data_IF_060469398983
#
_entry.id   IF_060469398983
#
_cell.length_a   1.000
_cell.length_b   1.000
_cell.length_c   1.000
_cell.angle_alpha   90.00
_cell.angle_beta   90.00
_cell.angle_gamma   90.00
#
_symmetry.space_group_name_H-M   'P 1'
#
loop_
_entity.id
_entity.type
_entity.pdbx_description
1 polymer ?
#
# COMPACT_ATOMS: atom_id res chain seq x y z
N UNK A 1 -125.56 -90.78 -21.44
CA UNK A 1 -124.92 -89.83 -20.33
C UNK A 1 -123.34 -90.44 -20.54
N UNK A 2 -122.57 -91.48 -20.45
CA UNK A 2 -121.42 -91.40 -20.19
C UNK A 2 -120.65 -90.99 -21.35
N UNK A 3 -121.00 -90.98 -22.77
CA UNK A 3 -120.08 -90.33 -23.64
C UNK A 3 -119.80 -88.49 -23.89
N UNK A 4 -121.01 -88.16 -22.91
CA UNK A 4 -121.22 -86.30 -22.95
C UNK A 4 -120.14 -86.10 -21.73
N UNK A 5 -120.49 -87.20 -20.80
CA UNK A 5 -119.42 -87.00 -19.61
C UNK A 5 -117.62 -87.52 -19.94
N UNK A 6 -117.41 -88.16 -20.74
CA UNK A 6 -115.88 -88.45 -21.44
C UNK A 6 -116.16 -87.22 -22.10
N UNK A 7 -116.40 -86.27 -23.08
CA UNK A 7 -116.28 -85.33 -23.92
C UNK A 7 -116.11 -83.93 -22.71
N UNK A 8 -116.89 -84.16 -21.97
CA UNK A 8 -116.87 -82.79 -21.59
C UNK A 8 -115.37 -83.15 -20.20
N UNK A 9 -114.61 -84.46 -20.32
CA UNK A 9 -113.31 -84.42 -19.19
C UNK A 9 -112.78 -83.96 -19.99
N UNK A 10 -112.30 -84.06 -21.49
CA UNK A 10 -111.47 -84.51 -22.24
C UNK A 10 -111.58 -83.03 -22.96
N UNK A 11 -112.51 -81.86 -22.95
CA UNK A 11 -112.76 -80.35 -23.20
C UNK A 11 -112.34 -79.86 -21.90
N UNK A 12 -112.29 -79.85 -20.54
CA UNK A 12 -111.89 -79.80 -19.79
C UNK A 12 -110.60 -79.90 -19.53
N UNK A 13 -109.67 -80.95 -20.03
CA UNK A 13 -108.26 -81.46 -19.92
C UNK A 13 -107.66 -80.63 -20.80
N UNK A 14 -108.05 -80.16 -21.82
CA UNK A 14 -107.91 -79.93 -23.19
C UNK A 14 -107.41 -78.21 -22.74
N UNK A 15 -108.67 -77.68 -22.04
CA UNK A 15 -108.95 -76.01 -21.50
C UNK A 15 -107.97 -75.77 -20.40
N UNK A 16 -107.57 -77.00 -19.61
CA UNK A 16 -106.48 -76.55 -18.23
C UNK A 16 -105.13 -76.89 -19.20
N UNK A 17 -104.61 -77.90 -19.89
CA UNK A 17 -103.76 -77.78 -20.49
C UNK A 17 -103.25 -76.33 -21.52
N UNK A 18 -104.36 -75.50 -22.08
CA UNK A 18 -104.19 -74.38 -22.73
C UNK A 18 -103.73 -73.10 -21.52
N UNK A 19 -104.27 -73.66 -20.43
CA UNK A 19 -104.08 -72.54 -19.06
C UNK A 19 -102.66 -72.54 -18.76
N UNK A 20 -102.38 -74.05 -18.48
CA UNK A 20 -101.13 -74.37 -18.24
C UNK A 20 -100.16 -74.10 -19.39
N UNK A 21 -99.85 -74.16 -20.14
CA UNK A 21 -99.11 -73.31 -21.66
C UNK A 21 -98.96 -72.00 -21.59
N UNK A 22 -100.03 -71.35 -21.26
CA UNK A 22 -100.25 -69.81 -21.03
C UNK A 22 -99.65 -69.42 -19.88
N UNK A 23 -99.80 -70.12 -18.57
CA UNK A 23 -99.32 -69.34 -17.29
C UNK A 23 -97.62 -69.98 -17.39
N UNK A 24 -97.14 -71.08 -18.05
CA UNK A 24 -95.61 -71.23 -18.45
C UNK A 24 -95.23 -70.40 -19.56
N UNK A 25 -95.76 -69.66 -20.27
CA UNK A 25 -95.09 -68.43 -21.38
C UNK A 25 -95.33 -66.83 -20.30
N UNK A 26 -96.34 -67.00 -19.62
CA UNK A 26 -96.15 -66.51 -18.50
C UNK A 26 -94.82 -65.81 -17.45
N UNK A 27 -94.78 -67.20 -16.76
CA UNK A 27 -93.53 -67.23 -16.00
C UNK A 27 -92.27 -67.08 -16.97
N UNK A 28 -92.45 -68.04 -18.10
CA UNK A 28 -90.65 -67.86 -19.21
C UNK A 28 -90.91 -66.21 -19.73
N UNK A 29 -91.84 -65.32 -19.79
CA UNK A 29 -91.66 -63.94 -19.68
C UNK A 29 -90.87 -63.09 -18.56
N UNK A 30 -91.26 -63.41 -17.50
CA UNK A 30 -91.19 -62.98 -16.39
C UNK A 30 -89.87 -63.33 -15.72
N UNK A 31 -89.42 -64.89 -16.05
CA UNK A 31 -88.36 -65.03 -15.91
C UNK A 31 -87.30 -64.03 -17.03
N UNK A 32 -87.15 -63.48 -18.00
CA UNK A 32 -86.31 -63.19 -18.87
C UNK A 32 -86.17 -61.46 -18.40
N UNK A 33 -87.48 -60.82 -18.05
CA UNK A 33 -87.94 -59.41 -17.58
C UNK A 33 -86.98 -59.35 -16.23
N UNK A 34 -87.45 -60.77 -15.62
CA UNK A 34 -85.98 -60.66 -14.19
C UNK A 34 -84.79 -60.41 -14.20
N UNK A 35 -84.63 -61.27 -15.46
CA UNK A 35 -82.87 -61.33 -15.87
C UNK A 35 -82.69 -59.71 -16.26
N UNK A 36 -83.67 -59.23 -17.10
CA UNK A 36 -83.26 -57.94 -17.55
C UNK A 36 -82.72 -57.08 -16.43
N UNK A 37 -83.52 -57.09 -15.84
CA UNK A 37 -83.45 -55.85 -14.39
C UNK A 37 -82.63 -56.46 -13.50
N UNK A 38 -81.89 -57.39 -13.51
CA UNK A 38 -81.15 -57.67 -12.80
C UNK A 38 -79.23 -57.13 -13.33
N UNK A 39 -79.43 -57.33 -14.74
CA UNK A 39 -78.13 -57.27 -15.62
C UNK A 39 -78.33 -55.63 -15.26
N UNK A 40 -79.38 -54.97 -15.73
CA UNK A 40 -79.64 -53.65 -15.60
C UNK A 40 -79.17 -52.50 -14.31
N UNK A 41 -79.69 -53.33 -13.06
CA UNK A 41 -79.51 -52.64 -11.35
C UNK A 41 -77.93 -53.08 -11.95
N UNK A 42 -76.85 -54.16 -12.18
CA UNK A 42 -75.81 -54.49 -11.90
C UNK A 42 -74.68 -53.71 -12.75
N UNK A 43 -75.09 -53.30 -13.99
CA UNK A 43 -75.00 -52.21 -15.07
C UNK A 43 -74.61 -51.12 -14.13
N UNK A 44 -75.58 -50.36 -13.72
CA UNK A 44 -76.07 -49.54 -13.14
C UNK A 44 -74.97 -48.59 -11.92
N UNK A 45 -74.92 -50.62 -10.84
CA UNK A 45 -74.02 -50.43 -9.94
C UNK A 45 -72.35 -50.19 -10.09
N UNK A 46 -72.24 -50.67 -11.44
CA UNK A 46 -70.42 -50.53 -11.90
C UNK A 46 -70.69 -49.51 -12.37
N UNK A 47 -71.45 -48.66 -13.22
CA UNK A 47 -71.08 -47.35 -13.29
C UNK A 47 -71.37 -46.20 -12.30
N UNK A 48 -71.81 -46.27 -11.45
CA UNK A 48 -71.89 -45.76 -10.22
C UNK A 48 -70.42 -45.87 -9.49
N UNK A 49 -69.93 -47.02 -9.25
CA UNK A 49 -68.80 -47.50 -8.48
C UNK A 49 -67.37 -47.00 -9.72
N UNK A 50 -67.80 -46.85 -11.17
CA UNK A 50 -66.57 -46.77 -12.27
C UNK A 50 -66.22 -44.58 -12.07
N UNK A 51 -67.86 -43.91 -12.20
CA UNK A 51 -67.76 -42.74 -11.70
C UNK A 51 -67.28 -42.11 -10.40
N UNK A 52 -67.40 -42.80 -9.20
CA UNK A 52 -66.58 -42.59 -8.23
C UNK A 52 -65.61 -42.82 -7.92
N UNK A 53 -64.98 -43.57 -8.75
CA UNK A 53 -63.05 -43.99 -8.96
C UNK A 53 -62.89 -42.77 -9.49
N UNK A 54 -63.24 -42.42 -10.64
CA UNK A 54 -63.11 -41.44 -11.67
C UNK A 54 -63.00 -39.90 -10.79
N UNK A 55 -63.99 -39.76 -10.37
CA UNK A 55 -64.30 -38.63 -9.14
C UNK A 55 -63.08 -37.86 -8.46
N UNK A 56 -63.18 -39.72 -7.44
CA UNK A 56 -61.74 -39.46 -6.21
C UNK A 56 -60.52 -39.43 -7.31
N UNK A 57 -59.76 -39.86 -7.98
CA UNK A 57 -58.91 -39.66 -9.16
C UNK A 57 -58.69 -37.89 -9.53
N UNK A 58 -59.57 -37.75 -9.68
CA UNK A 58 -59.81 -36.38 -10.30
C UNK A 58 -59.64 -35.28 -8.87
N UNK A 59 -60.31 -36.16 -7.66
CA UNK A 59 -60.08 -34.84 -5.91
C UNK A 59 -58.52 -35.15 -6.13
N UNK A 60 -57.86 -36.54 -6.08
CA UNK A 60 -56.27 -36.45 -6.31
C UNK A 60 -55.72 -35.51 -6.65
N UNK A 61 -55.74 -35.75 -7.57
CA UNK A 61 -54.81 -35.23 -9.06
C UNK A 61 -54.96 -33.65 -8.62
N UNK A 62 -56.05 -32.97 -8.28
CA UNK A 62 -56.49 -31.68 -7.98
C UNK A 62 -55.57 -30.70 -6.45
N UNK A 63 -55.74 -31.83 -5.76
CA UNK A 63 -54.72 -31.80 -4.50
C UNK A 63 -53.04 -31.57 -5.30
N UNK A 64 -52.84 -32.55 -5.58
CA UNK A 64 -51.27 -33.04 -5.84
C UNK A 64 -51.04 -31.54 -6.63
N UNK A 65 -51.54 -30.98 -7.60
CA UNK A 65 -51.47 -29.70 -8.76
C UNK A 65 -51.40 -28.75 -7.41
N UNK A 66 -52.43 -28.67 -6.48
CA UNK A 66 -52.18 -27.73 -5.69
C UNK A 66 -50.87 -27.44 -4.85
N UNK A 67 -50.30 -28.55 -4.24
CA UNK A 67 -48.98 -29.31 -3.53
C UNK A 67 -48.06 -28.97 -4.46
N UNK A 68 -48.18 -28.61 -5.92
CA UNK A 68 -47.15 -28.63 -6.88
C UNK A 68 -46.94 -27.05 -7.08
N UNK A 69 -48.38 -26.37 -7.25
CA UNK A 69 -48.56 -24.54 -7.11
C UNK A 69 -47.93 -24.34 -6.01
N UNK A 70 -47.75 -24.55 -4.49
CA UNK A 70 -47.49 -23.95 -3.49
C UNK A 70 -46.20 -24.21 -3.28
N UNK A 71 -45.48 -25.27 -3.84
CA UNK A 71 -43.71 -25.43 -3.58
C UNK A 71 -43.28 -24.90 -4.71
N UNK A 72 -43.56 -24.46 -5.68
CA UNK A 72 -43.41 -23.45 -6.89
C UNK A 72 -43.48 -21.74 -6.42
N UNK A 73 -44.88 -21.22 -5.93
CA UNK A 73 -44.71 -19.99 -5.60
C UNK A 73 -43.66 -19.55 -4.72
N UNK A 74 -43.82 -20.56 -3.11
CA UNK A 74 -43.04 -20.35 -2.01
C UNK A 74 -41.02 -20.56 -2.56
N UNK A 75 -40.98 -20.84 -4.14
CA UNK A 75 -39.83 -20.79 -4.65
C UNK A 75 -39.32 -19.77 -4.93
N UNK A 76 -40.58 -18.88 -5.82
CA UNK A 76 -40.93 -17.67 -6.51
C UNK A 76 -40.64 -16.48 -5.71
N UNK A 77 -41.50 -16.76 -4.62
CA UNK A 77 -41.22 -15.65 -3.47
C UNK A 77 -39.23 -15.54 -3.02
N UNK A 78 -38.82 -16.64 -2.93
CA UNK A 78 -37.67 -16.52 -2.03
C UNK A 78 -36.82 -16.55 -3.29
N UNK A 79 -36.82 -16.40 -4.92
CA UNK A 79 -35.70 -15.68 -5.76
C UNK A 79 -36.41 -14.10 -5.98
N UNK A 80 -37.73 -13.93 -5.69
CA UNK A 80 -38.03 -12.48 -5.03
C UNK A 80 -36.71 -11.72 -4.55
N UNK A 81 -37.18 -12.14 -3.27
CA UNK A 81 -36.25 -11.78 -2.30
C UNK A 81 -34.96 -11.76 -2.17
N UNK A 82 -34.69 -12.63 -2.95
CA UNK A 82 -32.93 -12.66 -3.81
C UNK A 82 -32.54 -11.45 -4.14
N UNK A 83 -33.55 -11.43 -5.49
CA UNK A 83 -33.40 -10.53 -6.25
C UNK A 83 -33.30 -8.80 -5.86
N UNK A 84 -34.27 -8.68 -4.85
CA UNK A 84 -34.03 -7.39 -4.41
C UNK A 84 -33.40 -7.29 -3.14
N UNK A 85 -32.62 -8.03 -2.78
CA UNK A 85 -31.37 -8.29 -1.96
C UNK A 85 -30.16 -7.77 -2.59
N UNK A 86 -29.80 -8.31 -3.74
CA UNK A 86 -29.08 -8.23 -4.82
C UNK A 86 -28.93 -6.98 -5.56
N UNK A 87 -30.31 -6.43 -6.07
CA UNK A 87 -30.09 -5.61 -6.36
C UNK A 87 -29.85 -3.69 -5.41
N UNK A 88 -30.12 -4.56 -3.97
CA UNK A 88 -29.63 -3.54 -3.45
C UNK A 88 -28.09 -3.33 -2.86
N UNK A 89 -27.38 -4.73 -2.89
CA UNK A 89 -26.25 -4.48 -3.02
C UNK A 89 -25.25 -4.05 -4.09
N UNK A 90 -26.08 -4.22 -5.51
CA UNK A 90 -25.30 -3.70 -6.70
C UNK A 90 -25.56 -1.92 -6.33
N UNK A 91 -26.58 -1.27 -6.07
CA UNK A 91 -26.53 -0.23 -5.90
C UNK A 91 -26.10 0.62 -4.75
N UNK A 92 -25.55 0.15 -3.29
CA UNK A 92 -24.28 0.43 -2.55
C UNK A 92 -23.31 -0.01 -3.04
N UNK A 93 -22.82 -0.50 -3.94
CA UNK A 93 -21.67 -0.91 -4.84
C UNK A 93 -21.61 0.39 -5.35
N UNK A 94 -22.63 0.54 -6.67
CA UNK A 94 -22.49 2.14 -7.29
C UNK A 94 -22.00 2.89 -6.32
N UNK A 95 -23.12 3.34 -5.64
CA UNK A 95 -22.40 4.58 -5.06
C UNK A 95 -21.20 4.50 -4.15
N UNK A 96 -20.57 3.65 -3.71
CA UNK A 96 -19.46 3.41 -2.78
C UNK A 96 -18.54 3.44 -4.47
N UNK A 97 -18.91 2.94 -5.16
CA UNK A 97 -17.51 3.10 -6.31
C UNK A 97 -17.47 4.45 -7.00
N UNK A 98 -18.85 5.43 -6.97
CA UNK A 98 -19.00 7.01 -7.51
C UNK A 98 -18.35 8.04 -6.67
N UNK A 99 -18.41 7.58 -5.18
CA UNK A 99 -17.73 8.52 -4.31
C UNK A 99 -16.36 8.20 -3.89
N UNK A 100 -15.73 6.79 -4.45
CA UNK A 100 -14.40 6.25 -4.04
C UNK A 100 -13.97 7.28 -5.70
N UNK A 101 -14.49 7.34 -6.98
CA UNK A 101 -13.93 8.29 -8.47
C UNK A 101 -13.67 9.04 -7.87
N UNK A 102 -14.98 9.56 -7.23
CA UNK A 102 -14.91 11.66 -6.80
C UNK A 102 -13.74 11.91 -6.30
N UNK A 103 -13.33 10.86 -5.28
CA UNK A 103 -12.28 11.09 -4.21
C UNK A 103 -10.69 11.25 -4.80
N UNK A 104 -10.89 10.07 -6.08
CA UNK A 104 -9.86 9.41 -6.49
C UNK A 104 -9.25 11.00 -7.33
N UNK A 105 -10.63 11.58 -8.14
CA UNK A 105 -10.40 12.52 -9.13
C UNK A 105 -9.72 14.02 -8.18
N UNK A 106 -10.88 14.58 -6.80
CA UNK A 106 -9.76 15.01 -5.96
C UNK A 106 -8.62 15.23 -5.99
N UNK A 107 -7.94 14.09 -5.67
CA UNK A 107 -6.73 13.89 -4.85
C UNK A 107 -5.85 13.73 -6.42
N UNK A 108 -5.78 13.06 -7.75
CA UNK A 108 -5.18 13.57 -8.37
C UNK A 108 -5.11 14.88 -8.92
N UNK A 109 -6.11 15.69 -8.82
CA UNK A 109 -5.94 17.36 -8.94
C UNK A 109 -5.31 18.00 -8.40
N UNK A 110 -5.46 17.66 -7.17
CA UNK A 110 -4.54 18.21 -5.93
C UNK A 110 -3.03 17.75 -6.18
N UNK A 111 -2.46 16.61 -6.17
CA UNK A 111 -1.39 16.42 -6.97
C UNK A 111 -1.16 16.73 -8.08
N UNK A 112 -1.27 17.03 -8.97
CA UNK A 112 -1.34 17.44 -9.78
C UNK A 112 -0.57 19.11 -9.89
N UNK A 113 -2.01 19.64 -8.73
CA UNK A 113 -1.35 21.12 -8.04
C UNK A 113 0.05 20.98 -7.74
N UNK A 114 0.06 20.20 -6.78
CA UNK A 114 1.31 20.28 -5.83
C UNK A 114 3.13 19.83 -6.91
N UNK A 115 2.86 18.95 -7.84
CA UNK A 115 3.75 18.75 -8.41
C UNK A 115 4.08 20.14 -9.46
N UNK A 116 3.06 21.04 -9.85
CA UNK A 116 3.19 22.19 -10.60
C UNK A 116 3.70 23.38 -9.74
N UNK A 117 3.67 23.37 -8.12
CA UNK A 117 3.77 24.13 -7.23
C UNK A 117 5.52 23.62 -7.21
N UNK A 118 6.02 22.54 -6.76
CA UNK A 118 7.38 22.35 -6.60
C UNK A 118 8.37 22.13 -7.77
N UNK A 119 7.62 22.16 -9.29
CA UNK A 119 8.35 22.65 -10.52
C UNK A 119 8.76 24.01 -10.25
N UNK A 120 7.52 24.77 -10.34
CA UNK A 120 7.63 26.56 -10.40
C UNK A 120 8.43 26.89 -9.08
N UNK A 121 8.86 26.18 -8.38
CA UNK A 121 9.41 26.95 -7.05
C UNK A 121 10.91 26.40 -7.29
N UNK A 122 11.57 24.70 -7.90
CA UNK A 122 13.23 24.35 -8.31
C UNK A 122 13.34 25.09 -9.55
N UNK A 123 12.53 25.64 -10.56
CA UNK A 123 12.68 26.74 -11.61
C UNK A 123 13.38 27.76 -11.13
N UNK A 124 12.57 28.53 -10.38
CA UNK A 124 13.01 29.69 -9.66
C UNK A 124 13.90 29.88 -8.78
N UNK A 125 14.39 28.67 -8.31
CA UNK A 125 15.82 28.19 -7.29
C UNK A 125 16.74 28.48 -8.26
N UNK A 126 16.76 27.55 -9.19
CA UNK A 126 17.71 26.78 -10.22
C UNK A 126 17.69 28.30 -11.22
N UNK A 127 16.89 29.23 -11.04
CA UNK A 127 16.98 30.77 -11.99
C UNK A 127 18.13 31.64 -10.87
N UNK A 128 17.62 31.35 -9.45
CA UNK A 128 18.63 32.46 -8.42
C UNK A 128 19.93 31.97 -8.37
N UNK A 129 20.33 30.28 -8.37
CA UNK A 129 21.32 29.93 -8.44
C UNK A 129 22.37 30.06 -9.34
N UNK A 130 21.43 29.95 -10.86
CA UNK A 130 22.24 30.60 -12.49
C UNK A 130 22.96 31.77 -12.20
N UNK A 131 22.09 32.65 -11.66
CA UNK A 131 21.94 34.58 -11.44
C UNK A 131 23.18 34.44 -10.69
N UNK A 132 23.26 34.03 -9.82
CA UNK A 132 24.23 34.02 -8.73
C UNK A 132 25.87 33.15 -9.21
N UNK A 133 25.94 32.55 -9.18
CA UNK A 133 26.96 31.56 -10.22
C UNK A 133 27.39 32.89 -11.32
N UNK A 134 26.48 33.43 -11.91
CA UNK A 134 27.12 34.07 -13.32
C UNK A 134 27.79 35.73 -12.60
N UNK A 135 26.74 35.73 -11.23
CA UNK A 135 27.70 37.35 -10.61
C UNK A 135 29.15 36.80 -9.94
N UNK A 136 29.18 35.79 -9.76
CA UNK A 136 30.37 34.98 -9.16
C UNK A 136 31.60 35.05 -9.96
N UNK A 137 31.07 34.54 -10.82
CA UNK A 137 32.10 34.41 -12.62
C UNK A 137 32.33 36.02 -12.76
N UNK A 138 31.53 36.67 -12.37
CA UNK A 138 31.95 37.89 -13.51
C UNK A 138 32.73 38.69 -12.27
N UNK A 139 32.77 38.58 -10.86
CA UNK A 139 33.81 38.91 -9.37
C UNK A 139 35.19 38.38 -9.95
N UNK A 140 35.07 37.14 -10.44
CA UNK A 140 36.32 35.99 -10.37
C UNK A 140 37.04 36.57 -11.66
N UNK A 141 36.39 37.24 -12.74
CA UNK A 141 37.03 37.68 -13.87
C UNK A 141 37.47 39.04 -13.29
N UNK A 142 36.67 39.76 -12.95
CA UNK A 142 37.40 41.47 -13.02
C UNK A 142 38.31 40.92 -11.52
N UNK A 143 38.80 40.22 -10.44
CA UNK A 143 39.87 40.30 -9.80
C UNK A 143 40.64 39.66 -10.18
N UNK A 144 40.78 38.61 -11.21
CA UNK A 144 41.58 37.93 -12.01
C UNK A 144 42.59 39.15 -12.73
N UNK A 145 41.67 40.24 -13.78
CA UNK A 145 42.24 41.14 -14.18
C UNK A 145 42.89 42.39 -13.51
N UNK A 146 42.61 42.41 -12.13
CA UNK A 146 42.93 43.42 -11.40
C UNK A 146 44.34 42.50 -10.86
N UNK A 147 44.35 41.52 -10.72
CA UNK A 147 45.43 40.70 -10.19
C UNK A 147 46.97 40.89 -11.29
N UNK A 148 46.37 40.47 -12.56
CA UNK A 148 47.37 40.85 -13.69
C UNK A 148 47.79 42.06 -13.69
N UNK A 149 46.90 43.24 -13.61
CA UNK A 149 47.09 44.35 -13.49
C UNK A 149 48.20 44.89 -12.68
N UNK A 150 47.98 44.55 -11.31
CA UNK A 150 48.79 44.58 -10.09
C UNK A 150 50.20 43.77 -10.05
N UNK A 151 50.07 43.03 -10.87
CA UNK A 151 51.49 42.11 -11.30
C UNK A 151 52.21 42.91 -12.47
N UNK A 152 51.45 43.35 -13.66
CA UNK A 152 52.32 44.08 -14.39
C UNK A 152 53.20 45.21 -14.06
N UNK A 153 52.27 45.90 -13.03
CA UNK A 153 52.99 47.07 -12.35
C UNK A 153 53.95 46.79 -11.49
N UNK A 154 53.73 45.93 -10.44
CA UNK A 154 54.75 45.26 -9.92
C UNK A 154 56.47 44.75 -10.63
N UNK A 155 55.80 44.03 -11.74
CA UNK A 155 57.26 43.90 -13.05
C UNK A 155 57.98 45.03 -13.05
N UNK A 156 57.21 46.13 -13.74
CA UNK A 156 58.01 47.78 -14.51
C UNK A 156 58.71 47.68 -13.35
N UNK A 157 58.09 48.46 -11.90
CA UNK A 157 58.88 48.69 -11.17
C UNK A 157 59.80 47.93 -10.40
N UNK A 158 60.17 46.53 -10.68
CA UNK A 158 61.43 45.98 -10.07
C UNK A 158 62.04 45.83 -11.55
N UNK A 159 61.94 45.80 -12.58
CA UNK A 159 62.34 46.40 -14.27
C UNK A 159 63.20 47.89 -13.70
N UNK A 160 62.19 48.73 -13.33
CA UNK A 160 63.29 49.74 -12.60
C UNK A 160 64.11 49.93 -11.75
N UNK A 161 63.53 49.46 -10.79
CA UNK A 161 64.35 49.56 -9.25
C UNK A 161 66.35 48.36 -9.85
N UNK A 162 66.15 47.51 -10.83
CA UNK A 162 67.21 46.87 -11.43
C UNK A 162 67.72 48.18 -12.28
N UNK A 163 67.14 48.52 -13.08
CA UNK A 163 68.09 49.89 -14.01
C UNK A 163 68.33 50.88 -13.12
N UNK A 164 67.93 51.12 -11.77
CA UNK A 164 68.51 52.20 -10.72
C UNK A 164 69.59 51.68 -10.03
N UNK A 165 69.28 50.30 -9.66
CA UNK A 165 70.55 49.73 -9.38
C UNK A 165 71.98 49.25 -9.72
N UNK A 166 71.88 49.04 -11.31
CA UNK A 166 72.85 48.82 -12.10
C UNK A 166 73.70 50.33 -12.25
N UNK A 167 72.64 51.55 -12.59
CA UNK A 167 73.68 52.67 -12.26
C UNK A 167 73.84 53.23 -11.11
N UNK A 168 73.47 52.71 -9.98
CA UNK A 168 74.07 53.05 -9.01
C UNK A 168 75.51 52.26 -8.73
N UNK A 169 75.45 51.13 -9.13
CA UNK A 169 76.72 49.63 -8.87
C UNK A 169 77.93 50.47 -10.28
N UNK A 170 77.54 51.40 -11.59
CA UNK A 170 78.47 52.38 -11.68
C UNK A 170 78.87 53.32 -11.33
N UNK A 171 78.22 54.04 -10.60
CA UNK A 171 78.53 55.64 -9.55
C UNK A 171 79.40 55.00 -8.46
N UNK A 172 79.73 54.06 -8.15
CA UNK A 172 80.28 53.24 -7.18
C UNK A 172 81.58 52.65 -7.98
N UNK A 173 81.60 52.36 -8.84
CA UNK A 173 82.95 51.94 -9.59
C UNK A 173 83.26 53.28 -10.11
N UNK A 174 83.09 53.87 -10.66
CA UNK A 174 83.56 55.35 -10.74
C UNK A 174 84.02 56.42 -9.70
N UNK A 175 83.23 56.03 -8.16
CA UNK A 175 83.93 56.90 -7.03
C UNK A 175 84.97 55.89 -6.63
N UNK A 176 84.64 54.86 -6.85
CA UNK A 176 86.00 54.11 -6.58
C UNK A 176 87.12 53.74 -7.10
N UNK A 177 87.18 54.08 -8.41
CA UNK A 177 88.15 54.52 -9.31
C UNK A 177 89.18 55.90 -8.69
N UNK A 178 88.11 56.87 -8.91
CA UNK A 178 88.43 58.39 -8.36
C UNK A 178 89.23 58.05 -7.15
N UNK A 179 88.36 57.43 -6.19
CA UNK A 179 89.23 57.29 -4.53
C UNK A 179 90.67 56.44 -5.16
N UNK A 180 90.88 55.39 -5.74
CA UNK A 180 91.86 55.21 -6.08
C UNK A 180 93.07 56.52 -6.67
N UNK A 181 92.90 56.94 -7.81
CA UNK A 181 93.81 57.85 -8.38
C UNK A 181 93.95 58.66 -7.59
N UNK A 182 93.31 59.46 -6.47
CA UNK A 182 93.27 60.51 -5.57
C UNK A 182 94.29 59.66 -4.36
N UNK A 183 94.25 58.34 -4.16
CA UNK A 183 95.06 57.50 -3.81
C UNK A 183 96.54 58.14 -3.90
N UNK A 184 96.22 57.04 -5.06
CA UNK A 184 97.77 57.33 -6.40
C UNK A 184 98.28 58.41 -6.11
N UNK A 185 97.33 59.92 -6.13
CA UNK A 185 97.89 60.80 -6.14
C UNK A 185 98.59 61.29 -4.67
N UNK A 186 97.52 61.31 -3.28
CA UNK A 186 98.43 61.43 -2.29
C UNK A 186 99.63 61.00 -1.74
N UNK A 187 99.60 60.12 -2.04
CA UNK A 187 100.74 58.77 -1.84
C UNK A 187 102.13 59.51 -3.13
N UNK A 188 101.86 60.07 -3.75
CA UNK A 188 102.76 60.17 -5.13
C UNK A 188 103.02 61.78 -4.32
N UNK A 189 101.90 62.88 -3.60
CA UNK A 189 102.25 63.93 -2.93
C UNK A 189 102.83 63.82 -1.31
N UNK A 190 102.74 63.01 -1.43
CA UNK A 190 103.57 61.97 0.36
C UNK A 190 105.77 61.73 -0.31
N UNK A 191 104.94 61.19 -1.07
CA UNK A 191 106.79 60.68 -1.75
C UNK A 191 107.50 62.35 -2.09
N UNK A 192 107.04 63.01 -2.93
CA UNK A 192 107.39 64.28 -3.26
C UNK A 192 107.91 64.97 -2.12
N UNK A 193 107.36 64.80 -1.01
CA UNK A 193 107.23 66.18 0.75
C UNK A 193 108.16 65.22 1.78
N UNK A 194 109.19 64.28 1.19
CA UNK A 194 109.43 63.39 2.42
C UNK A 194 111.11 64.23 2.31
N UNK A 195 110.38 65.44 3.34
CA UNK A 195 111.86 66.38 3.98
C UNK A 195 112.08 65.98 5.73
N UNK A 196 111.58 65.01 5.77
CA UNK A 196 112.12 64.45 7.39
C UNK A 196 111.37 65.22 8.43
N UNK A 197 110.83 64.40 9.78
CA UNK A 197 110.53 63.88 10.58
C UNK A 197 109.17 63.70 11.28
N UNK A 198 108.77 62.86 12.32
CA UNK A 198 109.57 61.60 13.19
C UNK A 198 108.54 60.84 13.98
N UNK A 199 108.98 59.64 14.47
CA UNK A 199 108.08 59.32 15.94
C UNK A 199 107.48 60.01 16.92
N UNK A 200 106.89 59.67 17.83
CA UNK A 200 106.04 57.97 18.09
C UNK A 200 104.14 58.62 18.79
N UNK A 201 103.83 57.46 19.29
CA UNK A 201 103.99 56.32 19.70
C UNK A 201 102.41 55.76 19.63
N UNK A 202 102.67 54.30 19.50
CA UNK A 202 101.18 53.76 20.38
C UNK A 202 100.38 53.73 21.36
N UNK A 203 99.14 52.72 21.20
CA UNK A 203 98.44 52.74 22.25
C UNK A 203 96.90 52.86 21.98
N UNK A 204 96.03 51.85 22.11
CA UNK A 204 95.64 50.48 22.59
C UNK A 204 94.27 50.09 22.93
N UNK A 205 93.51 48.72 22.63
CA UNK A 205 91.93 48.65 22.68
C UNK A 205 91.07 49.30 23.03
N UNK A 206 90.08 48.25 23.03
CA UNK A 206 88.87 48.44 23.75
C UNK A 206 87.68 49.33 22.74
N UNK A 207 87.22 48.15 22.60
CA UNK A 207 86.10 47.22 22.85
C UNK A 207 84.53 47.86 23.77
N UNK A 208 83.53 46.80 23.40
CA UNK A 208 82.20 47.18 24.51
C UNK A 208 81.42 47.87 24.15
N UNK A 209 80.40 47.61 23.07
CA UNK A 209 78.75 47.13 23.23
C UNK A 209 77.85 46.91 22.09
N UNK A 210 77.45 45.44 22.49
CA UNK A 210 76.84 44.34 23.57
C UNK A 210 75.39 45.25 23.64
N UNK A 211 74.55 44.30 23.08
CA UNK A 211 73.33 43.90 23.16
C UNK A 211 72.86 42.93 22.21
N UNK A 212 73.48 41.50 23.51
CA UNK A 212 72.49 40.67 23.42
C UNK A 212 71.18 40.80 23.58
N UNK A 213 70.07 40.39 22.67
CA UNK A 213 68.56 40.35 23.60
C UNK A 213 68.01 39.35 23.82
N UNK A 214 68.08 38.11 24.46
CA UNK A 214 67.67 37.22 24.44
C UNK A 214 66.05 36.79 23.94
N UNK A 215 65.43 36.16 23.48
CA UNK A 215 64.12 35.58 23.52
C UNK A 215 64.57 34.28 25.10
N UNK A 216 63.45 34.10 25.78
CA UNK A 216 62.19 33.98 25.90
C UNK A 216 61.21 33.66 26.73
N UNK A 217 59.74 34.87 25.93
CA UNK A 217 58.38 34.47 26.76
C UNK A 217 57.30 34.05 25.10
N UNK A 218 56.27 32.79 26.00
CA UNK A 218 56.36 32.27 26.68
C UNK A 218 55.51 31.26 26.32
N UNK A 219 55.83 30.00 26.56
CA UNK A 219 54.80 28.39 26.73
C UNK A 219 53.50 28.88 26.11
N UNK A 220 53.19 28.19 25.07
CA UNK A 220 52.08 26.55 25.26
C UNK A 220 52.13 25.18 24.07
N UNK A 221 52.81 24.57 24.90
CA UNK A 221 52.75 22.57 24.22
C UNK A 221 51.73 22.49 24.47
N UNK A 222 51.08 21.61 23.21
CA UNK A 222 50.64 20.32 22.82
C UNK A 222 49.45 19.60 23.42
N UNK A 223 48.24 19.83 23.35
CA UNK A 223 47.88 18.27 23.16
C UNK A 223 46.96 18.15 21.76
N UNK A 224 47.46 17.28 21.01
CA UNK A 224 47.24 15.82 20.91
C UNK A 224 45.79 15.52 20.08
N UNK A 225 45.74 15.12 19.22
CA UNK A 225 44.79 14.63 18.22
C UNK A 225 43.68 13.43 18.74
N UNK A 226 42.38 13.30 18.84
CA UNK A 226 41.58 12.13 18.82
C UNK A 226 40.75 12.14 18.05
N UNK A 227 40.54 10.83 17.28
CA UNK A 227 39.79 11.15 16.29
C UNK A 227 38.61 10.11 16.41
N UNK A 228 37.02 10.37 16.15
CA UNK A 228 35.92 10.14 15.21
C UNK A 228 35.03 9.20 16.09
N UNK A 229 33.95 8.60 16.22
CA UNK A 229 33.07 9.25 15.91
C UNK A 229 31.86 8.18 16.93
N UNK A 230 30.65 8.33 17.53
CA UNK A 230 29.32 7.83 18.02
C UNK A 230 28.50 8.24 18.87
N UNK A 231 27.48 7.73 18.01
CA UNK A 231 25.57 8.37 18.03
C UNK A 231 24.79 8.91 19.54
N UNK A 232 23.81 9.13 19.43
CA UNK A 232 23.25 9.57 20.85
C UNK A 232 22.71 8.70 21.82
N UNK A 233 22.18 9.89 22.54
CA UNK A 233 21.98 9.24 24.03
C UNK A 233 20.62 9.89 24.56
N UNK A 234 19.11 9.50 24.13
CA UNK A 234 17.85 9.90 24.68
C UNK A 234 17.93 10.69 25.86
N UNK A 235 17.36 11.20 26.74
CA UNK A 235 17.00 11.41 28.16
C UNK A 235 15.49 11.35 28.34
N UNK A 236 14.73 10.43 28.73
CA UNK A 236 13.89 10.21 28.91
C UNK A 236 13.25 11.49 30.41
N UNK A 237 12.31 11.82 30.35
CA UNK A 237 11.35 12.75 31.52
C UNK A 237 10.45 12.37 31.71
N UNK A 238 9.65 11.87 33.00
CA UNK A 238 8.07 11.34 32.90
C UNK A 238 7.39 11.84 33.90
N UNK A 239 6.53 13.06 33.26
CA UNK A 239 5.85 14.14 33.64
C UNK A 239 4.19 13.42 33.85
N UNK A 240 3.63 12.98 34.76
CA UNK A 240 1.84 12.40 34.75
C UNK A 240 0.94 13.49 34.78
N UNK A 241 0.16 13.54 34.07
CA UNK A 241 -0.99 14.42 34.63
C UNK A 241 -2.04 12.95 33.95
N UNK A 242 -2.91 12.47 34.44
CA UNK A 242 -4.38 11.72 34.41
C UNK A 242 -5.43 12.55 33.99
N UNK A 243 -5.88 12.54 32.69
CA UNK A 243 -7.10 13.10 32.45
C UNK A 243 -8.24 11.77 31.53
N UNK A 244 -9.25 11.76 31.70
CA UNK A 244 -9.88 10.54 31.53
C UNK A 244 -10.81 10.72 29.90
N UNK A 245 -11.55 9.47 29.87
CA UNK A 245 -12.14 8.92 28.20
C UNK A 245 -11.69 9.66 26.81
N UNK A 246 -11.29 8.68 25.92
CA UNK A 246 -12.31 7.56 25.34
C UNK A 246 -11.42 6.45 25.13
N UNK A 247 -11.72 5.35 24.57
CA UNK A 247 -10.83 4.15 24.06
C UNK A 247 -10.94 4.28 23.03
N UNK A 248 -9.59 4.31 22.50
CA UNK A 248 -8.91 3.68 21.09
C UNK A 248 -7.36 2.65 21.17
N UNK A 249 -7.86 1.62 21.25
CA UNK A 249 -6.50 0.81 21.26
C UNK A 249 -5.80 0.56 20.18
N UNK A 250 -4.91 1.76 20.13
CA UNK A 250 -3.92 1.43 19.27
C UNK A 250 -2.77 0.85 19.39
N UNK A 251 -3.48 -0.45 19.02
CA UNK A 251 -2.39 -1.47 18.59
C UNK A 251 -0.92 -0.99 17.67
N UNK A 252 0.60 -0.71 18.88
CA UNK A 252 1.33 -0.81 17.49
C UNK A 252 1.74 -2.01 17.25
N UNK A 253 1.35 -2.48 15.97
CA UNK A 253 2.15 -3.57 15.22
C UNK A 253 2.84 -3.31 14.70
N UNK A 254 4.07 -3.35 15.45
CA UNK A 254 5.42 -3.68 14.46
C UNK A 254 5.63 -4.64 13.07
N UNK A 255 5.73 -4.17 12.09
CA UNK A 255 5.92 -5.14 10.62
C UNK A 255 7.51 -5.68 11.28
N UNK A 256 7.39 -6.39 11.94
CA UNK A 256 8.26 -7.59 11.89
C UNK A 256 8.06 -8.44 10.75
N UNK A 257 8.27 -8.41 9.11
CA UNK A 257 8.60 -8.97 8.25
C UNK A 257 9.48 -10.01 8.23
N UNK A 258 8.86 -10.91 9.19
CA UNK A 258 9.31 -12.29 8.95
C UNK A 258 8.17 -13.08 8.99
N UNK A 259 8.23 -13.85 7.52
CA UNK A 259 7.23 -14.74 6.79
C UNK A 259 6.53 -15.73 7.59
N UNK A 260 7.49 -16.49 8.74
CA UNK A 260 7.16 -17.27 9.50
C UNK A 260 7.19 -17.12 11.13
N UNK A 261 6.51 -15.64 11.45
CA UNK A 261 6.45 -15.32 12.64
C UNK A 261 5.37 -15.79 13.13
N UNK A 262 3.91 -16.47 12.39
CA UNK A 262 2.90 -16.81 12.60
C UNK A 262 2.99 -17.87 13.37
N UNK A 263 4.13 -18.80 13.42
CA UNK A 263 4.38 -20.23 13.93
C UNK A 263 4.93 -19.96 14.79
N UNK A 264 5.64 -18.46 16.31
CA UNK A 264 5.35 -18.47 17.29
C UNK A 264 4.38 -18.14 18.24
N UNK A 265 3.19 -18.03 17.78
CA UNK A 265 1.93 -17.42 18.36
C UNK A 265 1.00 -18.82 19.04
N UNK A 266 0.55 -17.65 20.40
CA UNK A 266 -0.09 -19.00 21.01
C UNK A 266 -1.10 -19.43 20.83
N UNK A 267 -1.93 -20.09 21.24
CA UNK A 267 -3.39 -20.68 20.77
C UNK A 267 -4.45 -19.47 20.59
N UNK A 268 -4.47 -18.60 22.04
CA UNK A 268 -5.47 -17.84 22.31
C UNK A 268 -4.92 -16.87 20.79
N UNK A 269 -3.15 -16.44 20.85
CA UNK A 269 -2.95 -15.27 20.04
C UNK A 269 -3.62 -15.57 18.47
N UNK A 270 -3.78 -17.16 17.99
CA UNK A 270 -4.14 -17.53 16.71
C UNK A 270 -5.92 -17.55 16.37
N UNK A 271 -6.11 -18.00 17.92
CA UNK A 271 -7.58 -17.96 17.85
C UNK A 271 -8.14 -16.37 17.82
N UNK A 272 -8.01 -15.33 18.60
CA UNK A 272 -8.05 -13.82 18.26
C UNK A 272 -7.87 -13.76 16.76
N UNK A 273 -6.99 -13.81 16.48
CA UNK A 273 -6.35 -13.30 15.33
C UNK A 273 -7.42 -13.80 14.16
N UNK A 274 -7.59 -15.49 13.86
CA UNK A 274 -9.00 -16.34 13.04
C UNK A 274 -10.18 -15.28 13.24
N UNK A 275 -10.31 -14.74 14.78
CA UNK A 275 -11.82 -14.29 14.39
C UNK A 275 -11.68 -12.98 13.79
N UNK A 276 -10.71 -12.25 14.46
CA UNK A 276 -10.89 -10.36 13.34
C UNK A 276 -10.66 -10.84 12.03
N UNK A 277 -9.80 -12.11 11.58
CA UNK A 277 -10.13 -12.21 9.67
C UNK A 277 -11.48 -12.31 9.54
N UNK A 278 -12.38 -12.81 10.30
CA UNK A 278 -13.37 -13.49 10.20
C UNK A 278 -14.00 -15.13 10.23
N UNK A 279 -13.15 -15.46 10.61
CA UNK A 279 -12.72 -17.41 10.30
C UNK A 279 -13.56 -17.66 11.90
N UNK A 280 -14.34 -17.19 13.09
CA UNK A 280 -14.56 -17.18 14.12
C UNK A 280 -15.88 -18.93 13.98
N UNK A 281 -16.25 -18.81 12.91
CA UNK A 281 -17.15 -20.02 12.76
C UNK A 281 -16.63 -21.41 12.44
N UNK A 282 -15.52 -21.26 11.40
CA UNK A 282 -14.70 -22.26 11.05
C UNK A 282 -13.79 -23.03 12.31
N UNK A 283 -13.75 -22.11 13.08
CA UNK A 283 -13.29 -22.13 14.37
C UNK A 283 -13.75 -23.05 15.54
N UNK A 284 -15.55 -22.89 15.05
CA UNK A 284 -15.77 -23.43 16.19
C UNK A 284 -16.68 -24.89 15.77
N UNK A 285 -16.68 -25.00 14.44
CA UNK A 285 -16.57 -26.19 13.92
C UNK A 285 -15.52 -27.29 14.29
N UNK A 286 -14.08 -26.82 14.71
CA UNK A 286 -13.10 -27.38 14.85
C UNK A 286 -13.28 -27.99 16.83
N UNK A 287 -14.45 -28.84 17.36
CA UNK A 287 -14.97 -29.35 18.44
C UNK A 287 -13.68 -29.12 19.48
N UNK A 288 -12.56 -29.23 18.99
CA UNK A 288 -11.13 -29.67 19.99
C UNK A 288 -10.07 -29.84 18.71
N UNK A 289 -9.82 -27.85 19.20
CA UNK A 289 -8.44 -28.30 17.97
C UNK A 289 -6.99 -27.64 18.21
N UNK A 290 -6.16 -28.65 17.88
CA UNK A 290 -4.94 -28.59 18.75
C UNK A 290 -4.49 -27.60 17.81
N UNK A 291 -2.83 -27.56 18.27
CA UNK A 291 -2.23 -25.91 17.85
C UNK A 291 -2.18 -25.82 16.35
N UNK A 292 -1.90 -27.44 15.73
CA UNK A 292 -1.40 -27.65 14.44
C UNK A 292 -2.83 -27.36 13.62
N UNK A 293 -4.15 -27.64 13.93
CA UNK A 293 -5.15 -27.09 13.38
C UNK A 293 -5.27 -26.10 13.16
N UNK A 294 -5.40 -25.38 14.45
CA UNK A 294 -5.57 -23.56 14.14
C UNK A 294 -4.42 -23.23 13.64
N UNK A 295 -3.50 -23.77 13.54
CA UNK A 295 -2.16 -23.31 12.48
C UNK A 295 -2.54 -23.45 11.21
N UNK A 296 -3.30 -25.31 10.52
CA UNK A 296 -3.49 -24.77 9.34
C UNK A 296 -4.95 -24.48 9.18
N UNK A 297 -5.48 -23.99 9.96
CA UNK A 297 -6.82 -23.33 9.27
C UNK A 297 -6.24 -21.50 9.31
N UNK A 298 -5.29 -21.24 9.62
CA UNK A 298 -4.50 -19.52 9.82
C UNK A 298 -3.59 -19.92 8.67
N UNK A 299 -3.02 -20.52 8.08
CA UNK A 299 -2.55 -20.88 6.66
C UNK A 299 -3.38 -20.65 5.51
N UNK A 300 -4.04 -21.54 5.28
CA UNK A 300 -5.60 -21.61 4.49
C UNK A 300 -5.89 -20.64 4.54
N UNK A 301 -6.50 -19.54 5.33
CA UNK A 301 -7.31 -18.77 5.24
C UNK A 301 -7.04 -17.32 4.99
N UNK A 302 -6.12 -17.23 6.35
CA UNK A 302 -5.03 -16.10 6.52
C UNK A 302 -4.18 -15.50 5.89
N UNK A 303 -2.87 -16.45 5.74
CA UNK A 303 -2.03 -16.18 4.60
C UNK A 303 -2.16 -16.68 3.29
N UNK A 304 -3.53 -17.79 2.49
CA UNK A 304 -3.71 -17.72 1.45
C UNK A 304 -2.66 -19.28 1.58
N UNK A 305 -1.90 -19.55 1.46
CA UNK A 305 -0.88 -20.79 1.37
C UNK A 305 -1.57 -22.02 1.24
#
# INVERSE_FOLDING_TARGET
MLEQEKNHLQEKFLSECKKYDEAEQRYKSAERDAKKAVELADAARTEAIAYQKEKDKAQQLSIEKVAVIERVQRQVDRLEQEKVNLLGEVQRMHNSESDAWSKVTLLESRVAEREKEMDDLLSRSNEQRSSTVRVLESLLATERAARAEANKRAEALSLQLQSAQGKLDILHQELTSIRLVETALDSKLRTTTYGKRLRDNEVRLYSIQDMDIDPPERSRKRTKSNTSPLKPVQTEDGGSVHMREDSVTVSTDVKDDNPDGYKKFTIAKLKEELTKHGFGTQLLELKNPNKKDILALYKKHVLCE
#
